data_IF_857187773737
#
_entry.id   IF_857187773737
#
_cell.length_a   1.000
_cell.length_b   1.000
_cell.length_c   1.000
_cell.angle_alpha   90.00
_cell.angle_beta   90.00
_cell.angle_gamma   90.00
#
_symmetry.space_group_name_H-M   'P 1'
#
loop_
_entity.id
_entity.type
_entity.pdbx_description
1 polymer ?
#
# COMPACT_ATOMS: atom_id res chain seq x y z
N UNK A 1 -13.21 32.59 57.94
CA UNK A 1 -13.89 32.30 56.44
C UNK A 1 -12.41 31.22 55.96
N UNK A 2 -12.91 30.36 55.73
CA UNK A 2 -11.91 29.42 55.37
C UNK A 2 -12.48 28.02 54.12
N UNK A 3 -13.24 28.21 53.83
CA UNK A 3 -14.11 27.59 52.70
C UNK A 3 -14.17 27.72 50.95
N UNK A 4 -13.37 28.55 50.60
CA UNK A 4 -13.29 29.00 49.22
C UNK A 4 -12.20 28.24 48.23
N UNK A 5 -11.21 27.56 48.85
CA UNK A 5 -10.53 27.14 48.31
C UNK A 5 -10.56 25.62 47.67
N UNK A 6 -11.51 24.90 48.36
CA UNK A 6 -11.96 23.37 47.99
C UNK A 6 -12.75 23.24 46.40
N UNK A 7 -13.89 23.85 46.54
CA UNK A 7 -14.24 24.20 45.06
C UNK A 7 -13.77 24.54 43.87
N UNK A 8 -12.59 25.15 43.86
CA UNK A 8 -12.01 25.46 42.59
C UNK A 8 -10.61 24.94 42.34
N UNK A 9 -10.76 23.56 43.60
CA UNK A 9 -9.73 22.77 43.15
C UNK A 9 -10.07 21.50 41.98
N UNK A 10 -11.82 20.96 42.69
CA UNK A 10 -12.33 20.50 42.07
C UNK A 10 -12.95 21.13 40.18
N UNK A 11 -13.04 21.79 40.20
CA UNK A 11 -13.52 22.90 39.03
C UNK A 11 -11.76 22.81 37.73
N UNK A 12 -10.47 22.95 38.65
CA UNK A 12 -9.39 22.60 37.90
C UNK A 12 -9.38 21.53 37.46
N UNK A 13 -9.28 20.37 38.32
CA UNK A 13 -9.44 18.41 37.66
C UNK A 13 -10.18 18.71 36.72
N UNK A 14 -11.22 18.55 37.01
CA UNK A 14 -12.49 18.55 35.75
C UNK A 14 -11.85 19.18 34.35
N UNK A 15 -11.37 20.25 34.46
CA UNK A 15 -10.99 21.20 33.31
C UNK A 15 -10.01 20.80 33.13
N UNK A 16 -8.79 20.17 33.70
CA UNK A 16 -7.33 19.40 33.12
C UNK A 16 -7.67 18.41 33.00
N UNK A 17 -9.05 17.46 33.39
CA UNK A 17 -9.23 15.78 32.93
C UNK A 17 -10.20 16.02 31.25
N UNK A 18 -11.06 17.45 31.22
CA UNK A 18 -11.56 17.69 30.37
C UNK A 18 -10.57 17.83 29.10
N UNK A 19 -9.52 18.80 29.72
CA UNK A 19 -8.24 19.07 28.53
C UNK A 19 -7.40 17.63 28.19
N UNK A 20 -7.12 16.95 29.01
CA UNK A 20 -6.13 15.64 28.74
C UNK A 20 -7.31 14.56 27.58
N UNK A 21 -8.72 14.64 28.00
CA UNK A 21 -9.55 13.85 27.13
C UNK A 21 -9.47 14.35 25.53
N UNK A 22 -9.47 15.71 25.71
CA UNK A 22 -9.89 16.56 24.35
C UNK A 22 -8.77 16.31 23.79
N UNK A 23 -7.52 16.24 24.62
CA UNK A 23 -6.12 16.01 23.65
C UNK A 23 -5.86 14.77 23.12
N UNK A 24 -5.89 14.09 23.93
CA UNK A 24 -5.89 12.03 23.73
C UNK A 24 -7.33 11.73 22.52
N UNK A 25 -8.34 12.75 22.15
CA UNK A 25 -9.16 12.41 21.10
C UNK A 25 -8.40 13.09 19.66
N UNK A 26 -7.89 14.26 20.17
CA UNK A 26 -7.56 14.66 19.06
C UNK A 26 -6.14 14.26 18.23
N UNK A 27 -5.30 13.59 19.16
CA UNK A 27 -4.33 12.46 18.65
C UNK A 27 -4.91 11.85 18.05
N UNK A 28 -6.02 10.64 18.57
CA UNK A 28 -6.23 9.39 17.94
C UNK A 28 -7.24 9.93 16.61
N UNK A 29 -7.79 11.13 16.32
CA UNK A 29 -8.06 11.60 15.32
C UNK A 29 -7.33 11.53 14.33
N UNK A 30 -6.15 12.50 14.67
CA UNK A 30 -5.03 12.97 13.61
C UNK A 30 -4.23 11.31 13.49
N UNK A 31 -4.27 10.47 14.23
CA UNK A 31 -3.45 9.17 13.87
C UNK A 31 -4.40 8.31 12.66
N UNK A 32 -5.75 8.30 12.70
CA UNK A 32 -6.57 8.00 12.01
C UNK A 32 -6.36 8.48 10.50
N UNK A 33 -6.64 9.67 10.62
CA UNK A 33 -6.31 10.33 9.29
C UNK A 33 -5.34 10.22 8.50
N UNK A 34 -3.86 9.92 9.37
CA UNK A 34 -2.55 9.77 8.67
C UNK A 34 -2.96 8.14 8.23
N UNK A 35 -3.50 7.30 8.95
CA UNK A 35 -3.72 6.18 8.42
C UNK A 35 -4.58 5.65 7.38
N UNK A 36 -5.72 6.24 7.41
CA UNK A 36 -6.41 6.71 6.08
C UNK A 36 -5.85 6.96 4.68
N UNK A 37 -4.68 8.18 4.57
CA UNK A 37 -4.25 8.89 4.16
C UNK A 37 -3.26 7.92 3.22
N UNK A 38 -2.73 7.30 4.12
CA UNK A 38 -1.88 5.69 3.82
C UNK A 38 -1.90 4.47 3.07
N UNK A 39 -2.85 4.51 3.57
CA UNK A 39 -4.20 3.41 2.83
C UNK A 39 -4.63 3.89 1.79
N UNK A 40 -4.86 4.84 1.14
CA UNK A 40 -5.19 5.82 -0.23
C UNK A 40 -4.35 5.43 -0.79
N UNK A 41 -3.25 5.81 -0.36
CA UNK A 41 -1.74 5.84 -1.15
C UNK A 41 -1.65 4.27 -1.59
N UNK A 42 -1.45 3.53 -0.63
CA UNK A 42 -0.94 2.01 -1.09
C UNK A 42 -2.28 1.47 -1.59
N UNK A 43 -3.54 1.91 -1.69
CA UNK A 43 -4.38 1.31 -3.11
C UNK A 43 -4.69 2.15 -4.37
N UNK A 44 -4.09 3.64 -4.40
CA UNK A 44 -3.51 4.26 -5.88
C UNK A 44 -2.70 3.47 -6.30
N UNK A 45 -1.86 3.04 -5.73
CA UNK A 45 -0.44 2.44 -6.03
C UNK A 45 -0.05 1.09 -6.65
N UNK A 46 -1.28 0.38 -6.04
CA UNK A 46 -1.76 -1.28 -6.30
C UNK A 46 -2.61 -0.83 -7.72
N UNK A 47 -3.50 -0.53 -7.90
CA UNK A 47 -4.33 -0.21 -9.11
C UNK A 47 -3.88 0.52 -10.10
N UNK A 48 -2.55 1.61 -9.97
CA UNK A 48 -1.28 1.69 -10.96
C UNK A 48 -0.73 0.68 -11.44
N UNK A 49 -0.27 0.00 -10.25
CA UNK A 49 0.19 -1.33 -10.50
C UNK A 49 -0.45 -2.49 -11.50
N UNK A 50 -1.24 -2.83 -11.37
CA UNK A 50 -2.15 -3.59 -12.11
C UNK A 50 -2.63 -3.34 -13.32
N UNK A 51 -2.64 -2.01 -13.54
CA UNK A 51 -2.47 -1.89 -15.09
C UNK A 51 -1.55 -1.68 -15.77
N UNK A 52 -0.19 -1.37 -15.16
CA UNK A 52 1.26 -2.27 -16.28
C UNK A 52 0.98 -3.45 -15.88
N UNK A 53 0.87 -4.10 -14.86
CA UNK A 53 1.03 -5.75 -15.46
C UNK A 53 0.21 -6.21 -16.76
N UNK A 54 -1.23 -5.79 -16.22
CA UNK A 54 -2.07 -6.06 -17.34
C UNK A 54 -1.75 -5.50 -19.37
N UNK A 55 -1.27 -4.30 -18.98
CA UNK A 55 -0.68 -3.79 -20.15
C UNK A 55 1.01 -4.18 -20.88
N UNK A 56 1.56 -4.98 -19.68
CA UNK A 56 2.76 -5.76 -19.93
C UNK A 56 2.51 -7.42 -20.44
N UNK A 57 1.34 -7.69 -19.94
CA UNK A 57 0.53 -8.92 -20.12
C UNK A 57 -0.28 -9.00 -21.86
N UNK A 58 -0.47 -8.04 -22.26
CA UNK A 58 -1.04 -7.86 -23.11
C UNK A 58 0.27 -7.66 -24.65
N UNK A 59 1.05 -6.72 -24.12
CA UNK A 59 2.15 -6.67 -24.61
C UNK A 59 2.98 -8.03 -24.99
N UNK A 60 3.05 -8.53 -23.95
CA UNK A 60 3.87 -10.29 -23.79
C UNK A 60 3.18 -11.12 -24.89
N UNK A 61 1.94 -10.62 -24.99
CA UNK A 61 0.94 -11.79 -25.91
C UNK A 61 1.63 -11.36 -26.92
N UNK A 62 1.80 -9.96 -27.65
CA UNK A 62 1.86 -9.57 -28.86
C UNK A 62 3.61 -9.56 -28.95
N UNK A 63 4.27 -10.10 -28.62
CA UNK A 63 5.89 -9.93 -28.25
C UNK A 63 6.63 -8.82 -28.29
N UNK A 64 5.54 -7.50 -27.54
CA UNK A 64 6.28 -6.18 -27.91
C UNK A 64 7.24 -5.91 -26.48
N UNK A 65 6.96 -6.81 -25.35
CA UNK A 65 7.67 -6.18 -24.46
C UNK A 65 8.85 -5.50 -23.74
N UNK A 66 9.66 -5.64 -24.71
CA UNK A 66 10.69 -4.58 -24.97
C UNK A 66 10.74 -3.38 -25.70
N UNK A 67 9.47 -2.71 -26.38
CA UNK A 67 9.21 -2.08 -26.43
C UNK A 67 9.16 -0.67 -25.94
N UNK A 68 8.93 -1.11 -24.61
CA UNK A 68 8.48 -0.11 -23.58
C UNK A 68 9.79 0.19 -22.50
N UNK A 69 9.75 1.11 -22.31
CA UNK A 69 10.87 1.07 -21.05
C UNK A 69 10.33 1.45 -19.76
N UNK A 70 10.06 0.15 -19.09
CA UNK A 70 8.61 -0.15 -18.12
C UNK A 70 9.43 0.78 -17.03
N UNK A 71 10.49 0.53 -16.29
CA UNK A 71 10.71 1.04 -15.42
C UNK A 71 10.76 2.38 -15.26
N UNK A 72 10.66 2.99 -16.44
CA UNK A 72 10.93 4.95 -16.62
C UNK A 72 9.29 5.21 -17.09
N UNK A 73 8.34 4.15 -17.07
CA UNK A 73 6.81 4.60 -17.40
C UNK A 73 6.10 4.33 -16.31
N UNK A 74 6.86 3.65 -15.19
CA UNK A 74 6.25 3.70 -13.91
C UNK A 74 7.01 4.10 -12.75
N UNK A 75 7.77 5.65 -13.15
CA UNK A 75 7.75 6.58 -12.05
C UNK A 75 7.27 6.81 -10.86
N UNK A 76 5.51 6.30 -10.69
CA UNK A 76 4.56 6.59 -9.65
C UNK A 76 4.63 5.70 -8.64
N UNK A 77 5.88 4.49 -9.24
CA UNK A 77 6.10 3.23 -8.23
C UNK A 77 7.72 3.50 -7.60
N UNK A 78 8.17 3.66 -6.26
CA UNK A 78 9.22 3.76 -6.05
C UNK A 78 10.17 2.18 -6.19
N UNK A 79 10.96 2.30 -6.65
CA UNK A 79 12.00 0.70 -6.99
C UNK A 79 10.96 -0.13 -7.81
N UNK A 80 10.58 0.04 -9.32
CA UNK A 80 9.79 -0.83 -10.11
C UNK A 80 10.61 -1.73 -10.35
N UNK A 81 10.11 -2.85 -9.96
CA UNK A 81 10.64 -4.50 -10.21
C UNK A 81 9.63 -5.07 -11.08
N UNK A 82 10.38 -5.02 -12.58
CA UNK A 82 8.81 -5.90 -13.26
C UNK A 82 9.94 -7.38 -13.60
N UNK A 83 8.98 -8.90 -13.65
CA UNK A 83 9.82 -9.83 -14.01
C UNK A 83 8.67 -10.82 -14.46
N UNK A 84 9.10 -11.51 -15.76
CA UNK A 84 8.49 -12.32 -16.08
C UNK A 84 9.05 -13.65 -15.98
N UNK A 85 7.44 -14.80 -15.44
CA UNK A 85 7.93 -15.93 -15.54
C UNK A 85 6.80 -17.20 -15.84
N UNK A 86 7.28 -18.53 -16.15
CA UNK A 86 6.14 -18.92 -16.73
C UNK A 86 6.27 -20.23 -15.67
N UNK A 87 4.46 -20.50 -14.92
CA UNK A 87 4.11 -21.55 -13.82
C UNK A 87 3.04 -22.25 -14.37
N UNK A 88 3.25 -23.45 -14.14
CA UNK A 88 2.05 -24.53 -14.68
C UNK A 88 1.57 -24.18 -16.04
N UNK A 89 2.75 -24.02 -16.56
CA UNK A 89 2.23 -23.72 -18.21
C UNK A 89 1.80 -22.59 -18.71
N UNK A 90 1.50 -21.69 -17.79
CA UNK A 90 0.95 -20.25 -17.45
C UNK A 90 2.09 -19.31 -17.79
N UNK A 91 2.28 -18.06 -18.60
CA UNK A 91 3.12 -16.99 -18.69
C UNK A 91 2.67 -15.82 -16.91
N UNK A 92 3.58 -15.50 -16.91
CA UNK A 92 3.08 -14.60 -15.19
C UNK A 92 3.74 -13.39 -15.54
N UNK A 93 3.28 -12.23 -15.67
CA UNK A 93 4.12 -11.21 -14.95
C UNK A 93 3.71 -11.06 -13.96
N UNK A 94 4.89 -10.28 -12.85
CA UNK A 94 4.86 -9.62 -11.93
C UNK A 94 5.71 -8.16 -11.76
N UNK A 95 5.51 -7.61 -10.80
CA UNK A 95 5.52 -6.08 -10.53
C UNK A 95 5.62 -6.08 -8.91
N UNK A 96 6.66 -5.62 -8.53
CA UNK A 96 6.70 -5.44 -7.31
C UNK A 96 7.39 -3.84 -7.10
N UNK A 97 7.40 -3.36 -5.99
CA UNK A 97 7.40 -1.58 -5.94
C UNK A 97 8.45 -1.92 -3.97
N UNK A 98 8.66 -0.51 -3.78
CA UNK A 98 9.01 -0.62 -2.55
C UNK A 98 7.87 0.29 -1.56
N UNK A 99 7.95 0.34 -0.81
CA UNK A 99 6.83 1.69 0.19
C UNK A 99 7.63 2.22 0.72
N UNK A 100 8.51 3.46 -0.03
CA UNK A 100 9.13 4.40 0.42
C UNK A 100 10.14 4.19 0.78
N UNK A 101 11.29 4.70 0.89
CA UNK A 101 12.83 4.59 1.10
C UNK A 101 13.70 3.81 1.51
N UNK A 102 12.44 3.16 2.72
CA UNK A 102 13.59 2.77 4.14
C UNK A 102 12.85 1.19 4.13
N UNK A 103 12.20 0.89 3.06
CA UNK A 103 11.46 -1.10 2.93
C UNK A 103 12.15 -1.37 2.06
N UNK A 104 13.35 -2.81 1.83
CA UNK A 104 13.54 -3.36 0.68
C UNK A 104 12.84 -3.97 0.39
N UNK A 105 11.89 -4.28 -0.83
CA UNK A 105 11.29 -5.36 -1.68
C UNK A 105 11.33 -6.96 -0.50
N UNK A 106 10.73 -7.46 -0.02
CA UNK A 106 10.91 -8.18 0.83
C UNK A 106 10.41 -9.51 0.03
N UNK A 107 11.84 -10.30 -0.57
CA UNK A 107 12.32 -11.74 -1.25
C UNK A 107 10.75 -12.85 -1.33
N UNK A 108 9.85 -12.31 -0.52
CA UNK A 108 8.42 -13.02 -0.86
C UNK A 108 7.30 -13.55 -2.30
N UNK A 109 7.60 -14.27 -2.99
CA UNK A 109 6.90 -14.58 -4.02
C UNK A 109 5.61 -13.83 -4.08
N UNK A 110 5.32 -13.01 -4.51
CA UNK A 110 3.68 -12.88 -5.08
C UNK A 110 2.92 -13.45 -5.63
N UNK A 111 2.37 -14.12 -3.85
CA UNK A 111 1.57 -15.24 -4.09
C UNK A 111 -0.09 -14.64 -4.67
N UNK A 112 -1.13 -14.85 -5.12
CA UNK A 112 -2.10 -14.61 -5.44
C UNK A 112 -2.62 -14.57 -4.57
N UNK A 113 -4.01 -12.96 -4.21
CA UNK A 113 -4.21 -13.41 -3.05
C UNK A 113 -5.47 -14.13 -3.25
N UNK A 114 -5.67 -15.44 -2.53
CA UNK A 114 -6.91 -16.32 -1.96
C UNK A 114 -6.97 -15.82 -0.57
N UNK A 115 -5.86 -14.91 0.03
CA UNK A 115 -6.52 -15.32 1.56
C UNK A 115 -6.87 -14.38 1.81
N UNK A 116 -8.04 -14.40 2.97
CA UNK A 116 -8.75 -13.48 3.60
C UNK A 116 -8.26 -12.86 5.06
N UNK A 117 -7.13 -13.13 4.74
CA UNK A 117 -6.44 -12.51 6.53
C UNK A 117 -6.02 -11.39 5.81
N UNK A 118 -6.22 -10.49 7.10
CA UNK A 118 -5.76 -9.13 6.92
C UNK A 118 -4.02 -9.05 7.08
N UNK A 119 -3.59 -9.48 5.62
CA UNK A 119 -2.08 -9.35 5.51
C UNK A 119 -1.51 -7.59 5.47
N UNK A 120 -0.08 -7.43 6.05
CA UNK A 120 0.39 -6.32 5.31
C UNK A 120 0.10 -6.29 4.19
N UNK A 121 -0.28 -5.15 3.22
CA UNK A 121 -0.18 -4.95 1.75
C UNK A 121 1.08 -4.80 1.40
N UNK A 122 1.32 -6.05 0.47
CA UNK A 122 2.19 -6.62 -0.13
C UNK A 122 2.49 -5.46 -0.99
N UNK A 123 3.21 -5.03 -1.48
CA UNK A 123 3.97 -4.03 -2.45
C UNK A 123 4.09 -5.24 -3.72
N UNK A 124 3.21 -5.85 -4.64
CA UNK A 124 3.16 -6.60 -5.60
C UNK A 124 2.15 -7.20 -5.99
N UNK A 125 1.72 -7.29 -7.53
CA UNK A 125 0.85 -7.65 -8.27
C UNK A 125 1.56 -8.53 -9.34
N UNK A 126 0.65 -9.39 -9.18
CA UNK A 126 1.30 -10.92 -10.24
C UNK A 126 -0.05 -11.30 -11.19
N UNK A 127 -0.19 -11.30 -12.30
CA UNK A 127 -1.47 -11.92 -13.64
C UNK A 127 -0.59 -12.75 -13.98
N UNK A 128 -1.69 -14.15 -14.37
CA UNK A 128 -1.44 -15.11 -15.29
C UNK A 128 -2.28 -14.69 -16.54
N UNK A 129 -1.61 -15.24 -17.44
CA UNK A 129 -1.99 -15.03 -19.00
C UNK A 129 -1.47 -16.25 -19.71
N UNK A 130 -2.63 -16.55 -20.57
CA UNK A 130 -1.72 -17.28 -21.75
C UNK A 130 -1.35 -16.84 -23.02
N UNK A 131 -0.12 -16.93 -23.36
CA UNK A 131 0.99 -16.77 -23.79
C UNK A 131 0.16 -17.17 -25.24
N UNK A 132 0.80 -16.03 -26.32
CA UNK A 132 0.24 -16.71 -27.43
C UNK A 132 1.35 -17.54 -27.64
N UNK A 133 0.49 -18.76 -28.38
CA UNK A 133 1.42 -19.77 -28.83
C UNK A 133 2.17 -19.21 -29.95
N UNK A 134 3.44 -19.84 -30.34
CA UNK A 134 4.03 -20.01 -31.39
C UNK A 134 2.99 -20.01 -32.37
N UNK A 135 2.45 -19.45 -33.50
CA UNK A 135 2.06 -19.91 -34.86
C UNK A 135 3.05 -19.00 -35.79
#
# INVERSE_FOLDING_TARGET
>A
MRRARASTGSSLLEVTIALLLLASATIAVLGAQLAMRAAAADSAARATALGFVDSWAELAGAGGTTMVDWERASTVLVDPRFKQTTRDGLAHVELRWSRGSTASPQDATCEPAVSTAVRAPRTCVSLAFSGGGER
#
